data_IF_613059074346
#
_entry.id   IF_613059074346
#
_cell.length_a   1.000
_cell.length_b   1.000
_cell.length_c   1.000
_cell.angle_alpha   90.00
_cell.angle_beta   90.00
_cell.angle_gamma   90.00
#
_symmetry.space_group_name_H-M   'P 1'
#
loop_
_entity.id
_entity.type
_entity.pdbx_description
1 polymer ?
#
# COMPACT_ATOMS: atom_id res chain seq x y z
N UNK A 1 5.92 -12.26 17.07
CA UNK A 1 5.29 -11.16 15.97
C UNK A 1 4.86 -10.15 16.96
N UNK A 2 5.28 -8.79 16.52
CA UNK A 2 4.86 -7.72 16.82
C UNK A 2 3.68 -6.94 17.47
N UNK A 3 2.84 -6.49 18.60
CA UNK A 3 1.87 -6.43 18.77
C UNK A 3 0.94 -5.23 18.57
N UNK A 4 -0.05 -5.48 18.04
CA UNK A 4 -1.13 -4.53 17.30
C UNK A 4 -2.57 -4.39 18.76
N UNK A 5 -2.05 -3.13 19.27
CA UNK A 5 -3.71 -2.93 20.89
C UNK A 5 -4.71 -2.03 19.77
N UNK A 6 -4.62 -1.88 18.83
CA UNK A 6 -6.17 -1.62 17.88
C UNK A 6 -6.89 -2.79 17.55
N UNK A 7 -7.82 -3.08 18.17
CA UNK A 7 -8.49 -4.07 18.21
C UNK A 7 -10.56 -3.47 17.05
N UNK A 8 -10.55 -4.73 16.44
CA UNK A 8 -11.87 -4.26 15.52
C UNK A 8 -13.01 -4.52 16.09
N UNK A 9 -14.08 -3.50 16.63
CA UNK A 9 -14.64 -3.96 17.74
C UNK A 9 -16.52 -4.64 16.80
N UNK A 10 -16.74 -5.09 17.61
CA UNK A 10 -17.82 -6.22 17.61
C UNK A 10 -18.16 -7.33 16.16
N UNK A 11 -16.98 -7.57 16.01
CA UNK A 11 -16.89 -8.53 14.27
C UNK A 11 -17.00 -10.16 14.54
N UNK A 12 -17.78 -10.19 15.78
CA UNK A 12 -18.05 -11.61 16.58
C UNK A 12 -19.17 -12.31 15.28
N UNK A 13 -19.83 -13.72 15.28
CA UNK A 13 -20.81 -14.06 14.74
C UNK A 13 -21.81 -13.64 15.95
N UNK A 14 -23.19 -13.55 15.38
CA UNK A 14 -24.24 -12.81 15.95
C UNK A 14 -23.91 -11.63 16.86
N UNK A 15 -23.06 -10.34 16.22
CA UNK A 15 -22.75 -9.08 17.23
C UNK A 15 -23.97 -8.62 16.80
N UNK A 16 -24.62 -7.89 17.56
CA UNK A 16 -25.83 -7.09 17.68
C UNK A 16 -24.80 -5.70 16.15
N UNK A 17 -25.22 -5.72 15.13
CA UNK A 17 -25.24 -4.75 14.21
C UNK A 17 -26.07 -4.73 13.24
N UNK A 18 -26.34 -3.67 12.48
CA UNK A 18 -27.21 -2.93 11.68
C UNK A 18 -26.96 -4.16 10.38
N UNK A 19 -27.75 -4.65 9.54
CA UNK A 19 -27.21 -5.59 8.40
C UNK A 19 -26.78 -4.52 7.36
N UNK A 20 -25.90 -5.13 5.82
CA UNK A 20 -25.10 -3.90 5.62
C UNK A 20 -26.38 -3.36 4.18
N UNK A 21 -27.70 -4.30 3.52
CA UNK A 21 -28.67 -2.85 3.11
C UNK A 21 -29.07 -2.46 3.71
N UNK A 22 -29.79 -2.60 5.24
CA UNK A 22 -30.30 -1.73 6.25
C UNK A 22 -29.24 -0.57 6.38
N UNK A 23 -27.93 -0.80 6.58
CA UNK A 23 -26.80 0.27 6.49
C UNK A 23 -26.72 1.37 5.39
N UNK A 24 -26.50 1.09 4.44
CA UNK A 24 -27.20 1.32 3.35
C UNK A 24 -28.08 2.13 2.78
N UNK A 25 -28.99 1.66 3.01
CA UNK A 25 -30.40 2.84 2.87
C UNK A 25 -30.68 3.66 4.33
N UNK A 26 -29.78 3.66 5.32
CA UNK A 26 -29.82 4.19 6.79
C UNK A 26 -29.78 5.99 6.23
N UNK A 27 -30.95 7.15 5.84
CA UNK A 27 -30.59 8.08 5.76
C UNK A 27 -29.25 8.89 7.25
N UNK A 28 -29.08 8.48 8.02
CA UNK A 28 -28.35 8.94 9.05
C UNK A 28 -26.91 8.56 8.87
N UNK A 29 -26.45 7.90 7.50
CA UNK A 29 -25.19 7.54 6.64
C UNK A 29 -24.67 9.45 6.35
N UNK A 30 -25.71 10.05 6.00
CA UNK A 30 -25.22 11.70 5.35
C UNK A 30 -25.68 12.39 6.95
N UNK A 31 -26.31 12.84 7.43
CA UNK A 31 -26.48 13.69 8.41
C UNK A 31 -26.25 13.29 9.74
N UNK A 32 -25.41 11.96 9.98
CA UNK A 32 -25.37 11.37 11.29
C UNK A 32 -26.96 11.34 11.98
N UNK A 33 -26.68 10.73 13.55
CA UNK A 33 -27.46 10.91 14.12
C UNK A 33 -27.79 12.10 15.03
N UNK A 34 -29.13 12.75 14.51
CA UNK A 34 -29.41 14.36 15.46
C UNK A 34 -30.14 13.99 16.28
N UNK A 35 -31.32 13.77 16.53
CA UNK A 35 -31.83 13.99 17.99
C UNK A 35 -32.65 12.46 17.97
N UNK A 36 -33.26 12.07 19.59
CA UNK A 36 -33.56 10.54 19.56
C UNK A 36 -32.10 9.99 19.74
N UNK A 37 -33.03 8.32 20.08
CA UNK A 37 -32.25 7.50 20.17
C UNK A 37 -31.61 6.88 18.97
N UNK A 38 -29.90 6.79 19.35
CA UNK A 38 -29.97 6.30 18.30
C UNK A 38 -29.73 4.33 18.53
N UNK A 39 -30.01 3.62 17.66
CA UNK A 39 -29.93 1.78 17.62
C UNK A 39 -29.04 1.91 18.02
N UNK A 40 -28.60 0.82 19.33
CA UNK A 40 -27.30 0.24 19.27
C UNK A 40 -26.70 -0.82 17.92
N UNK A 41 -27.60 -0.97 17.73
CA UNK A 41 -27.01 -2.10 16.36
C UNK A 41 -26.36 -1.45 15.07
N UNK A 42 -27.16 0.17 15.02
CA UNK A 42 -26.47 1.49 14.44
C UNK A 42 -25.33 1.65 14.53
N UNK A 43 -25.08 1.88 15.90
CA UNK A 43 -24.11 2.79 16.72
C UNK A 43 -22.74 1.59 16.51
N UNK A 44 -23.16 0.31 16.59
CA UNK A 44 -22.48 -0.76 16.47
C UNK A 44 -21.38 -0.95 15.41
N UNK A 45 -22.54 -0.65 14.40
CA UNK A 45 -22.14 -0.75 12.96
C UNK A 45 -21.20 0.41 12.30
N UNK A 46 -21.33 1.77 12.92
CA UNK A 46 -20.76 2.56 12.64
C UNK A 46 -19.35 2.39 13.52
N UNK A 47 -19.23 2.03 15.17
CA UNK A 47 -18.11 1.85 15.73
C UNK A 47 -17.49 0.49 14.65
N UNK A 48 -17.96 -0.58 14.30
CA UNK A 48 -16.80 -1.76 13.81
C UNK A 48 -16.61 -1.33 12.50
N UNK A 49 -16.72 -0.24 11.61
CA UNK A 49 -16.66 -0.10 10.44
C UNK A 49 -15.12 0.36 10.74
N UNK A 50 -15.78 1.65 11.19
CA UNK A 50 -14.06 2.32 12.09
C UNK A 50 -13.25 1.50 12.69
N UNK A 51 -13.75 1.14 13.39
CA UNK A 51 -12.15 0.44 14.18
C UNK A 51 -11.78 -0.58 13.62
N UNK A 52 -12.56 -1.65 12.43
CA UNK A 52 -12.20 -2.62 11.94
C UNK A 52 -10.87 -1.74 10.87
N UNK A 53 -11.36 -0.82 10.09
CA UNK A 53 -9.99 -0.05 9.18
C UNK A 53 -8.99 0.13 10.60
N UNK A 54 -9.47 0.64 10.91
CA UNK A 54 -7.67 0.86 12.04
C UNK A 54 -7.14 -0.15 12.73
N UNK A 55 -7.90 -1.35 13.26
CA UNK A 55 -6.86 -2.35 13.24
C UNK A 55 -6.33 -3.29 12.31
N UNK A 56 -7.22 -2.81 10.92
CA UNK A 56 -5.84 -3.65 9.58
C UNK A 56 -4.89 -2.76 9.84
N UNK A 57 -4.93 -1.36 9.62
CA UNK A 57 -3.71 -0.53 9.62
C UNK A 57 -2.89 -0.83 10.28
N UNK A 58 -2.94 -0.23 11.71
CA UNK A 58 -2.19 -0.98 12.64
C UNK A 58 -1.43 -2.56 12.31
N UNK A 59 -2.59 -3.31 12.09
CA UNK A 59 -1.66 -5.06 11.82
C UNK A 59 -0.97 -5.07 10.83
N UNK A 60 -1.10 -4.47 9.74
CA UNK A 60 0.00 -4.35 8.57
C UNK A 60 1.06 -3.37 8.90
N UNK A 61 0.81 -2.11 9.82
CA UNK A 61 2.07 -1.42 10.56
C UNK A 61 2.99 -2.61 11.04
N UNK A 62 2.08 -2.94 12.20
CA UNK A 62 3.08 -3.95 13.12
C UNK A 62 4.01 -5.59 12.27
N UNK A 63 3.17 -6.12 11.31
CA UNK A 63 3.93 -6.86 11.01
C UNK A 63 4.86 -7.02 9.80
N UNK A 64 4.82 -5.40 9.05
CA UNK A 64 5.51 -4.97 8.43
C UNK A 64 7.13 -4.18 8.86
N UNK A 65 6.57 -3.38 9.46
CA UNK A 65 7.40 -2.95 10.57
C UNK A 65 8.39 -3.41 11.08
N UNK A 66 8.13 -4.73 11.92
CA UNK A 66 8.50 -5.53 13.10
C UNK A 66 8.42 -4.87 14.44
N UNK A 67 7.55 -3.58 14.74
CA UNK A 67 7.02 -3.03 15.59
C UNK A 67 6.26 -2.86 16.21
N UNK A 68 5.81 -3.03 17.55
CA UNK A 68 4.58 -2.74 18.25
C UNK A 68 3.96 -1.38 17.57
N UNK A 69 2.67 -1.74 17.54
CA UNK A 69 1.79 -0.71 17.47
C UNK A 69 0.53 -0.87 18.49
N UNK A 70 1.03 0.36 19.56
CA UNK A 70 0.44 0.73 20.75
C UNK A 70 -0.60 1.53 20.98
N UNK A 71 -1.67 1.48 21.76
CA UNK A 71 -2.58 2.28 21.97
C UNK A 71 -2.50 3.16 23.06
N UNK A 72 -1.04 4.38 22.78
CA UNK A 72 -0.82 5.09 23.59
C UNK A 72 -0.75 6.73 23.70
N UNK A 73 -1.65 6.75 22.28
CA UNK A 73 -1.58 8.68 21.95
C UNK A 73 -0.56 8.97 21.14
N UNK A 74 0.52 7.84 20.66
CA UNK A 74 1.61 8.77 20.37
C UNK A 74 1.35 8.72 18.31
N UNK A 75 0.72 9.28 17.79
CA UNK A 75 0.34 9.74 16.78
C UNK A 75 1.52 9.77 15.98
N UNK A 76 2.58 10.92 16.23
CA UNK A 76 3.60 10.29 15.52
C UNK A 76 4.50 9.26 15.80
N UNK A 77 5.03 8.44 16.43
CA UNK A 77 5.01 6.92 16.41
C UNK A 77 4.55 6.32 15.56
N UNK A 78 3.31 6.65 15.43
CA UNK A 78 2.25 5.21 14.93
C UNK A 78 2.71 6.07 13.62
N UNK A 79 2.73 7.14 12.78
CA UNK A 79 2.96 7.16 10.96
C UNK A 79 4.11 6.82 11.18
N UNK A 80 5.61 6.85 11.85
CA UNK A 80 6.78 6.62 11.50
C UNK A 80 6.71 5.03 11.30
N UNK A 81 6.23 4.50 12.48
CA UNK A 81 6.29 3.13 11.97
C UNK A 81 5.24 1.97 10.70
N UNK A 82 4.27 3.26 10.75
CA UNK A 82 3.59 3.23 9.13
C UNK A 82 4.55 3.52 7.82
N UNK A 83 5.37 4.51 7.77
CA UNK A 83 5.88 4.93 6.71
C UNK A 83 7.09 4.16 6.80
N UNK A 84 7.94 2.98 7.62
CA UNK A 84 8.65 2.16 7.80
C UNK A 84 8.00 1.07 7.26
N UNK A 85 6.55 0.50 7.92
CA UNK A 85 5.95 -0.58 7.07
C UNK A 85 6.11 -0.48 5.23
N UNK A 86 5.69 0.67 5.11
CA UNK A 86 5.53 0.96 3.19
C UNK A 86 6.34 1.22 3.06
N UNK A 87 7.86 0.84 3.40
CA UNK A 87 9.48 0.90 2.77
C UNK A 87 9.66 -0.45 2.80
N UNK A 88 9.00 -1.06 3.51
CA UNK A 88 9.04 -2.59 3.21
C UNK A 88 9.00 -3.24 1.89
N UNK A 89 7.42 -2.69 1.76
CA UNK A 89 6.89 -3.47 0.28
C UNK A 89 6.54 -2.96 -0.81
N UNK A 90 6.97 -1.24 -0.52
CA UNK A 90 6.99 -0.30 -1.74
C UNK A 90 8.04 0.67 -1.53
N UNK A 91 8.55 0.75 -3.41
CA UNK A 91 9.75 1.25 -3.35
C UNK A 91 8.93 3.02 -3.27
N UNK A 92 10.14 3.81 -2.34
CA UNK A 92 9.78 5.40 -2.45
C UNK A 92 9.49 6.23 -4.12
N UNK A 93 8.70 6.93 -4.30
CA UNK A 93 8.48 7.72 -5.30
C UNK A 93 9.74 8.29 -5.78
N UNK A 94 9.87 8.10 -7.00
CA UNK A 94 11.57 8.15 -7.52
C UNK A 94 11.15 8.56 -8.68
N UNK A 95 11.84 9.76 -9.47
CA UNK A 95 11.50 10.25 -10.76
C UNK A 95 12.05 9.85 -11.51
N UNK A 96 13.29 8.94 -11.10
CA UNK A 96 13.98 7.89 -12.39
C UNK A 96 13.57 6.78 -11.86
N UNK A 97 13.24 6.08 -11.65
CA UNK A 97 12.54 5.05 -11.81
C UNK A 97 10.93 5.03 -12.49
N UNK A 98 10.33 6.76 -12.19
CA UNK A 98 8.94 6.46 -12.96
C UNK A 98 9.45 6.69 -14.45
N UNK A 99 10.26 7.19 -14.61
CA UNK A 99 11.23 7.49 -16.32
C UNK A 99 11.09 5.97 -16.52
N UNK A 100 11.78 5.22 -15.98
CA UNK A 100 11.93 3.83 -16.33
C UNK A 100 10.67 2.86 -16.67
N UNK A 101 10.37 2.83 -15.37
CA UNK A 101 8.45 2.42 -15.59
C UNK A 101 7.50 2.78 -16.20
N UNK A 102 7.94 3.73 -17.37
CA UNK A 102 7.23 4.43 -17.92
C UNK A 102 7.57 3.59 -19.70
N UNK A 103 8.37 3.19 -19.68
CA UNK A 103 9.20 2.79 -20.91
C UNK A 103 8.68 1.50 -21.35
N UNK A 104 7.80 1.26 -22.91
CA UNK A 104 7.45 -0.16 -22.98
C UNK A 104 8.09 -1.22 -23.47
N UNK A 105 7.70 -2.17 -22.86
CA UNK A 105 8.67 -3.28 -22.44
C UNK A 105 8.61 -3.85 -23.82
N UNK A 106 9.65 -5.09 -24.49
CA UNK A 106 9.55 -5.97 -25.33
C UNK A 106 10.81 -6.29 -25.49
N UNK A 107 10.87 -7.38 -26.73
CA UNK A 107 12.34 -8.07 -26.60
C UNK A 107 13.28 -6.99 -27.02
N UNK A 108 14.80 -7.36 -26.84
CA UNK A 108 15.74 -6.63 -27.69
C UNK A 108 15.20 -5.00 -27.47
N UNK A 109 14.76 -4.53 -25.68
CA UNK A 109 14.66 -2.88 -25.78
C UNK A 109 16.09 -2.70 -24.84
N UNK A 110 16.43 -1.81 -25.21
CA UNK A 110 18.17 -0.65 -24.60
C UNK A 110 17.06 0.64 -23.69
N UNK A 111 16.71 0.45 -22.81
CA UNK A 111 16.92 1.66 -21.90
C UNK A 111 17.70 2.36 -21.90
N UNK A 112 17.48 3.62 -21.77
CA UNK A 112 18.78 4.71 -21.47
C UNK A 112 18.40 6.03 -21.10
N UNK A 113 19.05 6.99 -20.33
CA UNK A 113 19.18 7.87 -19.60
C UNK A 113 18.52 9.27 -21.04
N UNK A 114 18.31 10.39 -21.06
CA UNK A 114 17.99 11.18 -22.13
C UNK A 114 18.03 12.89 -21.50
N UNK A 115 18.43 12.30 -20.04
CA UNK A 115 18.28 13.98 -19.53
C UNK A 115 18.04 13.48 -18.00
N UNK A 116 18.23 14.44 -17.11
CA UNK A 116 18.01 14.09 -15.45
C UNK A 116 16.11 13.54 -15.63
N UNK A 117 16.02 12.54 -14.83
CA UNK A 117 14.62 11.91 -14.95
C UNK A 117 13.85 11.65 -15.99
N UNK A 118 14.54 11.29 -17.11
CA UNK A 118 14.22 10.86 -18.48
C UNK A 118 14.45 10.14 -19.40
N UNK A 119 13.93 8.71 -19.31
CA UNK A 119 14.79 7.48 -19.96
C UNK A 119 14.16 7.69 -21.17
N UNK A 120 15.09 7.10 -22.42
CA UNK A 120 14.08 6.87 -23.91
C UNK A 120 14.76 5.25 -23.98
N UNK A 121 14.30 4.56 -24.83
CA UNK A 121 15.02 3.30 -25.38
C UNK A 121 15.08 2.74 -26.82
N UNK A 122 15.81 2.39 -26.97
CA UNK A 122 16.39 2.00 -28.60
C UNK A 122 16.52 0.03 -28.66
N UNK A 123 15.80 0.39 -29.96
CA UNK A 123 16.80 -1.51 -29.97
C UNK A 123 17.86 -1.84 -30.54
N UNK A 124 18.08 -3.18 -30.41
CA UNK A 124 19.58 -3.77 -29.59
C UNK A 124 19.17 -4.57 -30.84
N UNK A 125 20.45 -4.86 -32.36
CA UNK A 125 20.48 -5.61 -32.95
C UNK A 125 20.74 -6.92 -32.54
N UNK A 126 20.82 -7.98 -32.91
CA UNK A 126 21.42 -9.34 -32.59
C UNK A 126 23.23 -9.33 -32.05
N UNK A 127 23.70 -8.05 -33.48
CA UNK A 127 25.01 -8.32 -33.43
C UNK A 127 25.33 -7.22 -32.03
N UNK A 128 24.73 -6.35 -31.71
CA UNK A 128 24.59 -5.24 -30.62
C UNK A 128 24.49 -6.20 -29.24
N UNK A 129 23.88 -7.02 -29.38
CA UNK A 129 23.84 -8.26 -27.81
C UNK A 129 24.72 -9.29 -27.83
N UNK A 130 25.53 -9.59 -29.49
CA UNK A 130 26.68 -10.31 -29.18
C UNK A 130 27.75 -9.69 -28.72
N UNK A 131 27.78 -8.19 -28.85
CA UNK A 131 29.27 -7.51 -28.58
C UNK A 131 29.03 -7.31 -27.14
N UNK A 132 27.96 -6.77 -26.59
CA UNK A 132 27.97 -6.76 -24.89
C UNK A 132 28.18 -7.58 -24.27
N UNK A 133 27.52 -9.01 -24.77
CA UNK A 133 27.51 -10.31 -24.07
C UNK A 133 28.79 -11.18 -24.09
N UNK A 134 29.98 -10.49 -24.58
CA UNK A 134 31.21 -10.78 -24.56
C UNK A 134 31.79 -10.63 -23.11
N UNK A 135 32.80 -11.55 -23.03
CA UNK A 135 33.03 -11.96 -21.47
C UNK A 135 34.54 -11.06 -21.55
N UNK A 136 35.41 -10.63 -22.70
CA UNK A 136 36.48 -10.70 -22.49
C UNK A 136 36.24 -9.41 -24.25
N UNK A 137 37.68 -8.51 -23.68
CA UNK A 137 37.90 -8.38 -25.67
C UNK A 137 38.52 -8.91 -26.26
N UNK A 138 39.48 -10.43 -26.13
CA UNK A 138 39.64 -11.10 -27.09
C UNK A 138 38.16 -12.26 -27.58
N UNK A 139 37.15 -12.02 -26.94
CA UNK A 139 35.79 -12.53 -27.24
C UNK A 139 35.05 -12.04 -28.55
N UNK A 140 35.14 -10.33 -28.46
CA UNK A 140 34.82 -9.53 -29.10
C UNK A 140 35.13 -9.51 -30.41
N UNK A 141 37.20 -9.64 -30.57
CA UNK A 141 38.09 -9.43 -31.63
C UNK A 141 37.67 -11.10 -32.46
N UNK A 142 37.22 -11.79 -32.10
CA UNK A 142 37.23 -13.40 -32.63
C UNK A 142 35.90 -13.73 -32.62
#
# INVERSE_FOLDING_TARGET
>A
MAKNDFKPFATGKGANVTSQPDWEALPALLSGFTAGKASSAQVNKALRQASFIAAALAQYTASKSGKDVLDDGDLSGFIAKMSAAFGKDFQTLDATLTALAGLATGADKLPYFTGNDTAGQTDLTSVGRDIIGKASIADILT
#
